data_IF_590106565374
#
_entry.id   IF_590106565374
#
_cell.length_a   1.000
_cell.length_b   1.000
_cell.length_c   1.000
_cell.angle_alpha   90.00
_cell.angle_beta   90.00
_cell.angle_gamma   90.00
#
_symmetry.space_group_name_H-M   'P 1'
#
loop_
_entity.id
_entity.type
_entity.pdbx_description
1 polymer ?
#
# COMPACT_ATOMS: atom_id res chain seq x y z
N UNK A 1 16.96 8.70 -21.46
CA UNK A 1 15.87 8.44 -20.40
C UNK A 1 16.28 7.10 -19.44
N UNK A 2 17.30 7.08 -18.79
CA UNK A 2 17.46 5.98 -17.80
C UNK A 2 16.92 6.09 -16.71
N UNK A 3 15.97 4.99 -16.72
CA UNK A 3 15.19 4.51 -15.79
C UNK A 3 15.91 4.39 -14.01
N UNK A 4 16.11 5.51 -13.00
CA UNK A 4 16.72 4.65 -11.72
C UNK A 4 16.02 3.88 -11.45
N UNK A 5 17.30 2.09 -11.74
CA UNK A 5 15.86 1.26 -11.85
C UNK A 5 15.61 1.12 -10.73
N UNK A 6 16.26 1.15 -9.45
CA UNK A 6 15.69 1.30 -7.94
C UNK A 6 14.76 1.72 -7.80
N UNK A 7 14.27 2.78 -8.20
CA UNK A 7 13.33 3.87 -6.61
C UNK A 7 12.25 3.30 -7.81
N UNK A 8 11.95 3.20 -8.91
CA UNK A 8 11.07 2.14 -9.84
C UNK A 8 10.39 1.55 -9.12
N UNK A 9 11.76 -0.02 -9.26
CA UNK A 9 10.90 -1.07 -8.45
C UNK A 9 10.96 -0.81 -6.73
N UNK A 10 11.38 -0.10 -6.05
CA UNK A 10 11.16 -0.04 -4.38
C UNK A 10 9.67 0.89 -4.19
N UNK A 11 9.33 1.71 -5.14
CA UNK A 11 7.51 2.05 -5.09
C UNK A 11 6.90 1.00 -6.00
N UNK A 12 7.08 0.61 -7.10
CA UNK A 12 6.14 0.11 -7.77
C UNK A 12 5.88 -1.17 -7.18
N UNK A 13 6.83 -2.25 -6.95
CA UNK A 13 6.96 -3.45 -6.50
C UNK A 13 6.23 -3.36 -5.03
N UNK A 14 6.71 -2.64 -4.24
CA UNK A 14 6.42 -2.75 -2.57
C UNK A 14 4.70 -2.95 -2.66
N UNK A 15 4.29 -1.23 -3.22
CA UNK A 15 2.43 -1.99 -3.10
C UNK A 15 2.38 -2.87 -4.12
N UNK A 16 2.59 -2.89 -5.49
CA UNK A 16 2.01 -4.50 -5.87
C UNK A 16 2.20 -5.60 -5.30
N UNK A 17 2.91 -5.83 -4.78
CA UNK A 17 3.33 -7.06 -4.04
C UNK A 17 2.72 -6.68 -2.37
N UNK A 18 2.45 -6.33 -2.08
CA UNK A 18 1.49 -6.20 -0.53
C UNK A 18 0.05 -6.14 -1.14
N UNK A 19 -0.36 -5.69 -2.28
CA UNK A 19 -1.89 -5.91 -2.86
C UNK A 19 -1.83 -7.57 -3.06
N UNK A 20 -1.01 -8.12 -3.99
CA UNK A 20 -0.97 -9.32 -4.21
C UNK A 20 -1.20 -10.17 -2.89
N UNK A 21 0.10 -9.98 -2.36
CA UNK A 21 0.32 -11.02 -1.29
C UNK A 21 -1.08 -10.69 -0.04
N UNK A 22 -2.03 -9.65 0.15
CA UNK A 22 -3.56 -9.77 0.53
C UNK A 22 -4.50 -10.65 -0.22
N UNK A 23 -4.43 -10.45 -1.73
CA UNK A 23 -5.14 -10.93 -2.73
C UNK A 23 -4.73 -12.67 -2.18
N UNK A 24 -3.74 -13.05 -2.20
CA UNK A 24 -3.28 -14.75 -2.26
C UNK A 24 -4.24 -15.10 -1.03
N UNK A 25 -3.81 -14.57 0.17
CA UNK A 25 -3.88 -14.68 1.46
C UNK A 25 -5.95 -15.10 1.47
N UNK A 26 -6.75 -13.94 0.56
CA UNK A 26 -8.15 -14.19 0.63
C UNK A 26 -8.61 -15.20 -0.04
N UNK A 27 -7.67 -15.62 -1.16
CA UNK A 27 -7.91 -16.65 -2.21
C UNK A 27 -7.63 -17.78 -1.24
N UNK A 28 -6.58 -18.36 -0.37
CA UNK A 28 -6.41 -19.34 0.71
C UNK A 28 -7.19 -19.39 1.17
N UNK A 29 -8.36 -18.22 1.87
CA UNK A 29 -8.94 -18.34 2.95
C UNK A 29 -10.25 -18.77 1.88
N UNK A 30 -10.74 -18.97 0.62
CA UNK A 30 -11.88 -18.95 0.18
C UNK A 30 -11.67 -20.55 -0.04
N UNK A 31 -10.92 -21.04 -0.14
CA UNK A 31 -10.27 -22.58 -0.51
C UNK A 31 -10.50 -23.51 0.31
N UNK A 32 -9.95 -22.62 1.76
CA UNK A 32 -9.97 -23.43 2.97
C UNK A 32 -11.34 -24.49 3.13
N UNK A 33 -11.42 -25.43 3.86
CA UNK A 33 -12.31 -26.27 3.82
C UNK A 33 -13.10 -26.21 5.37
N UNK A 34 -14.43 -25.71 4.77
CA UNK A 34 -15.05 -25.38 6.29
C UNK A 34 -15.43 -26.25 7.87
N UNK A 35 -15.05 -26.89 7.69
CA UNK A 35 -15.76 -28.69 8.45
C UNK A 35 -14.18 -29.31 9.38
N UNK A 36 -13.14 -28.49 9.35
CA UNK A 36 -11.64 -29.08 8.96
C UNK A 36 -11.01 -28.11 10.27
N UNK A 37 -11.54 -26.94 10.85
CA UNK A 37 -10.81 -26.20 12.05
C UNK A 37 -11.68 -26.31 13.14
N UNK A 38 -10.55 -26.57 14.03
CA UNK A 38 -10.88 -26.31 15.80
C UNK A 38 -11.05 -24.72 16.18
N UNK A 39 -11.26 -24.35 17.34
CA UNK A 39 -11.34 -22.86 17.62
C UNK A 39 -10.32 -22.40 17.23
N UNK A 40 -8.89 -23.25 18.08
CA UNK A 40 -7.58 -21.95 17.64
C UNK A 40 -7.21 -21.90 16.35
N UNK A 41 -7.22 -23.26 15.33
CA UNK A 41 -6.98 -22.78 13.90
C UNK A 41 -7.87 -21.67 13.30
N UNK A 42 -9.12 -21.28 13.92
CA UNK A 42 -9.79 -20.05 13.23
C UNK A 42 -9.20 -18.94 13.69
N UNK A 43 -9.01 -18.69 14.82
CA UNK A 43 -8.21 -17.53 15.23
C UNK A 43 -7.48 -17.54 14.39
N UNK A 44 -6.18 -18.19 14.53
CA UNK A 44 -4.95 -18.22 13.60
C UNK A 44 -5.26 -17.16 12.49
N UNK A 45 -5.79 -18.38 11.90
CA UNK A 45 -6.63 -17.85 10.36
C UNK A 45 -6.58 -16.15 10.18
N UNK A 46 -7.65 -15.77 11.18
CA UNK A 46 -8.28 -14.59 11.00
C UNK A 46 -7.32 -13.51 11.41
N UNK A 47 -6.11 -13.91 12.61
CA UNK A 47 -4.77 -13.00 13.09
C UNK A 47 -3.94 -13.07 11.69
N UNK A 48 -4.33 -13.91 11.15
CA UNK A 48 -3.19 -13.94 10.15
C UNK A 48 -3.46 -13.21 8.86
N UNK A 49 -5.13 -12.74 8.18
CA UNK A 49 -5.84 -12.00 7.56
C UNK A 49 -5.52 -10.67 8.04
N UNK A 50 -5.23 -10.49 9.43
CA UNK A 50 -5.41 -9.03 9.76
C UNK A 50 -3.87 -8.78 9.25
N UNK A 51 -3.55 -9.39 9.62
CA UNK A 51 -2.00 -9.15 9.50
C UNK A 51 -1.53 -8.98 8.38
N UNK A 52 -2.11 -9.72 7.27
CA UNK A 52 -1.88 -9.55 5.58
C UNK A 52 -2.64 -7.89 5.42
N UNK A 53 -3.74 -7.91 5.97
CA UNK A 53 -4.10 -6.71 5.64
C UNK A 53 -3.58 -5.01 6.17
N UNK A 54 -2.99 -5.60 7.06
CA UNK A 54 -2.09 -4.02 7.52
C UNK A 54 -0.67 -3.95 6.47
N UNK A 55 -0.36 -5.09 5.90
CA UNK A 55 0.93 -5.24 4.61
C UNK A 55 0.12 -4.12 3.89
N UNK A 56 -0.69 -4.75 3.26
CA UNK A 56 -1.48 -3.74 2.07
C UNK A 56 -1.39 -1.89 2.52
N UNK A 57 -1.54 -1.39 4.21
CA UNK A 57 -1.68 -0.27 4.29
C UNK A 57 0.46 0.42 4.09
N UNK A 58 0.58 -0.46 4.71
CA UNK A 58 2.55 -0.48 4.37
C UNK A 58 3.17 -0.41 3.51
N UNK A 59 2.42 -0.99 2.30
CA UNK A 59 2.54 -1.37 1.39
C UNK A 59 2.81 0.33 0.11
N UNK A 60 1.49 0.43 0.61
CA UNK A 60 0.87 1.93 0.12
C UNK A 60 1.83 3.21 1.06
N UNK A 61 1.81 3.28 2.17
CA UNK A 61 2.02 4.34 3.03
C UNK A 61 3.86 4.49 2.75
N UNK A 62 4.22 3.19 2.38
CA UNK A 62 5.75 3.52 1.43
C UNK A 62 5.89 4.15 0.35
N UNK A 63 5.19 3.83 -0.65
CA UNK A 63 5.09 4.30 -1.90
C UNK A 63 5.09 5.87 -1.41
N UNK A 64 3.92 6.02 -0.57
CA UNK A 64 3.20 7.44 -0.47
C UNK A 64 4.69 8.09 0.11
N UNK A 65 5.19 7.47 0.44
CA UNK A 65 6.48 8.46 1.67
C UNK A 65 7.55 8.62 0.07
N UNK A 66 7.71 8.14 -0.17
CA UNK A 66 9.08 7.64 -1.64
C UNK A 66 8.75 8.82 -2.42
N UNK A 67 7.47 9.24 -3.12
CA UNK A 67 6.86 9.91 -4.07
C UNK A 67 6.61 11.34 -3.80
N UNK A 68 5.84 11.57 -2.40
CA UNK A 68 4.97 12.35 -1.93
C UNK A 68 6.30 13.20 -0.92
N UNK A 69 7.61 12.76 -0.28
CA UNK A 69 7.93 13.77 0.70
C UNK A 69 7.44 14.42 1.51
N UNK A 70 7.93 15.72 1.35
CA UNK A 70 7.14 16.68 2.65
C UNK A 70 5.84 17.30 2.05
N UNK A 71 5.07 16.45 1.20
CA UNK A 71 3.54 16.63 1.28
C UNK A 71 2.80 14.74 1.36
N UNK A 72 3.82 14.13 1.64
CA UNK A 72 3.39 12.79 1.91
C UNK A 72 2.24 12.62 3.14
N UNK A 73 2.27 13.56 3.80
CA UNK A 73 1.04 13.87 5.00
C UNK A 73 0.05 14.14 4.52
N UNK A 74 -0.16 14.85 3.31
CA UNK A 74 -1.42 15.53 2.21
C UNK A 74 -1.81 14.14 1.65
N UNK A 75 -1.33 13.39 1.21
CA UNK A 75 -1.20 12.48 0.33
C UNK A 75 -2.10 11.54 1.12
N UNK A 76 -1.34 10.83 2.48
CA UNK A 76 -1.74 9.77 3.38
C UNK A 76 -3.19 10.82 3.82
N UNK A 77 -3.45 12.01 4.18
CA UNK A 77 -4.36 12.25 4.29
C UNK A 77 -6.03 11.97 3.25
N UNK A 78 -5.17 12.52 2.33
CA UNK A 78 -6.23 12.20 1.23
C UNK A 78 -6.97 10.84 1.05
N UNK A 79 -5.72 9.74 1.00
CA UNK A 79 -6.05 8.58 1.28
C UNK A 79 -6.94 7.73 2.44
N UNK A 80 -6.96 8.35 3.19
CA UNK A 80 -8.15 8.12 4.52
C UNK A 80 -9.66 8.19 4.03
N UNK A 81 -9.46 9.11 3.41
CA UNK A 81 -11.18 9.19 2.77
C UNK A 81 -11.14 7.98 2.00
N UNK A 82 -10.54 7.47 1.12
CA UNK A 82 -10.75 6.02 -0.32
C UNK A 82 -10.56 4.94 0.55
N UNK A 83 -9.87 4.59 2.32
CA UNK A 83 -9.77 3.63 2.98
C UNK A 83 -10.99 3.75 3.65
N UNK A 84 -12.00 5.06 3.56
CA UNK A 84 -12.91 4.64 4.14
C UNK A 84 -14.22 4.29 3.48
N UNK A 85 -13.99 4.61 2.02
CA UNK A 85 -15.03 3.95 0.84
C UNK A 85 -14.59 2.32 0.88
N UNK A 86 -13.47 2.04 0.81
CA UNK A 86 -13.41 0.56 0.97
C UNK A 86 -13.70 -0.32 2.01
N UNK A 87 -13.66 0.46 3.40
CA UNK A 87 -14.50 -0.18 4.01
C UNK A 87 -15.98 0.08 3.69
N UNK A 88 -16.60 0.63 3.50
CA UNK A 88 -18.03 0.92 2.93
C UNK A 88 -18.29 -0.19 2.28
N UNK A 89 -17.45 0.22 0.79
CA UNK A 89 -17.59 -1.08 0.00
C UNK A 89 -17.72 -2.74 0.45
N UNK A 90 -16.67 -3.07 1.50
CA UNK A 90 -16.65 -4.00 1.93
C UNK A 90 -17.76 -4.76 2.66
N UNK A 91 -18.11 -4.00 3.65
CA UNK A 91 -19.24 -3.80 4.80
C UNK A 91 -20.09 -4.33 3.61
N UNK A 92 -20.48 -2.98 2.88
CA UNK A 92 -22.06 -3.45 1.79
C UNK A 92 -22.28 -4.87 0.97
N UNK A 93 -20.55 -5.41 0.26
CA UNK A 93 -20.51 -6.73 -0.43
C UNK A 93 -20.93 -7.50 0.60
N UNK A 94 -20.10 -7.70 2.29
CA UNK A 94 -20.60 -8.85 3.19
C UNK A 94 -22.76 -7.83 3.28
N UNK A 95 -23.07 -7.30 3.86
CA UNK A 95 -24.48 -7.25 3.82
C UNK A 95 -25.31 -7.59 2.75
N UNK A 96 -25.15 -7.80 1.68
CA UNK A 96 -25.45 -7.82 0.24
C UNK A 96 -25.26 -9.79 -0.18
N UNK A 97 -24.66 -10.22 0.21
CA UNK A 97 -23.89 -11.55 -0.04
C UNK A 97 -24.23 -12.42 0.99
N UNK A 98 -24.18 -12.33 2.78
CA UNK A 98 -24.33 -12.88 2.90
C UNK A 98 -25.38 -12.90 4.10
N UNK A 99 -26.10 -14.17 3.44
CA UNK A 99 -28.07 -14.29 4.19
C UNK A 99 -28.11 -14.83 5.42
N UNK A 100 -27.59 -16.43 4.82
CA UNK A 100 -27.54 -17.94 5.74
C UNK A 100 -26.31 -17.95 6.77
N UNK A 101 -25.49 -17.17 6.71
CA UNK A 101 -23.91 -17.49 7.43
C UNK A 101 -23.51 -18.63 6.79
N UNK A 102 -23.67 -18.87 5.59
CA UNK A 102 -22.70 -20.56 5.52
C UNK A 102 -21.42 -20.13 5.00
N UNK A 103 -20.51 -20.84 4.71
CA UNK A 103 -19.34 -20.77 4.48
C UNK A 103 -19.09 -20.53 2.95
N UNK A 104 -20.12 -21.04 1.89
CA UNK A 104 -19.99 -21.07 0.81
C UNK A 104 -20.28 -19.55 0.36
N UNK A 105 -21.28 -18.47 1.12
CA UNK A 105 -21.14 -16.89 1.17
C UNK A 105 -20.11 -16.55 1.50
N UNK A 106 -19.60 -16.55 2.71
CA UNK A 106 -18.13 -15.75 2.75
C UNK A 106 -17.27 -15.88 1.96
N UNK A 107 -16.81 -17.45 0.90
CA UNK A 107 -16.00 -17.88 0.18
C UNK A 107 -16.55 -16.55 -1.31
N UNK A 108 -17.52 -16.34 -1.45
CA UNK A 108 -17.97 -15.28 -2.46
C UNK A 108 -16.89 -13.99 -2.16
N UNK A 109 -17.60 -13.67 -1.03
CA UNK A 109 -16.80 -12.71 -0.39
C UNK A 109 -15.38 -12.36 -0.50
N UNK A 110 -14.71 -13.02 0.04
CA UNK A 110 -13.46 -13.05 0.29
C UNK A 110 -12.83 -13.23 -1.63
N UNK A 111 -13.21 -14.22 -2.24
CA UNK A 111 -12.84 -13.89 -3.76
C UNK A 111 -13.29 -12.60 -4.34
N UNK A 112 -14.36 -11.94 -3.79
CA UNK A 112 -14.60 -10.68 -4.47
C UNK A 112 -13.49 -9.78 -4.33
N UNK A 113 -13.54 -9.62 -2.72
CA UNK A 113 -12.48 -9.20 -2.25
C UNK A 113 -11.12 -8.83 -2.65
N UNK A 114 -10.45 -10.20 -3.35
CA UNK A 114 -9.37 -10.52 -3.93
C UNK A 114 -9.43 -10.76 -4.92
N UNK A 115 -10.51 -10.22 -6.11
CA UNK A 115 -10.38 -9.96 -7.37
C UNK A 115 -10.42 -8.18 -7.17
N UNK A 116 -11.18 -7.85 -7.01
CA UNK A 116 -11.06 -6.27 -6.49
C UNK A 116 -9.27 -6.33 -6.14
N UNK A 117 -8.96 -6.62 -5.15
CA UNK A 117 -7.33 -6.33 -4.54
C UNK A 117 -6.47 -6.26 -6.25
N UNK A 118 -5.93 -7.47 -6.61
CA UNK A 118 -5.56 -8.06 -7.84
C UNK A 118 -5.80 -6.88 -9.26
N UNK A 119 -7.20 -6.56 -9.03
CA UNK A 119 -7.47 -5.21 -10.20
C UNK A 119 -6.82 -3.95 -9.63
N UNK A 120 -6.57 -3.14 -8.24
CA UNK A 120 -5.97 -2.51 -7.96
C UNK A 120 -4.41 -2.34 -8.03
N UNK A 121 -3.87 -3.80 -7.99
CA UNK A 121 -2.31 -4.20 -7.98
C UNK A 121 -2.12 -3.76 -8.98
N UNK A 122 -2.62 -4.02 -10.65
CA UNK A 122 -2.10 -4.47 -12.27
C UNK A 122 -2.67 -2.64 -11.97
N UNK A 123 -3.58 -1.83 -11.39
CA UNK A 123 -3.65 -0.11 -11.65
C UNK A 123 -2.54 -0.11 -11.56
N UNK A 124 -1.97 -0.06 -10.06
CA UNK A 124 -0.93 0.58 -9.10
C UNK A 124 0.34 0.21 -10.36
N UNK A 125 0.46 -1.23 -10.36
CA UNK A 125 1.38 -1.47 -11.18
C UNK A 125 1.75 -0.92 -12.82
N UNK A 126 0.76 -0.73 -13.61
CA UNK A 126 0.72 -0.13 -14.69
C UNK A 126 0.64 1.37 -14.78
N UNK A 127 0.26 1.88 -13.80
CA UNK A 127 0.22 3.88 -13.79
C UNK A 127 1.08 4.31 -12.86
N UNK A 128 1.70 3.18 -11.67
CA UNK A 128 2.55 4.09 -10.89
C UNK A 128 4.27 4.11 -11.30
N UNK A 129 4.46 5.19 -11.11
CA UNK A 129 6.29 5.82 -11.27
C UNK A 129 6.40 5.80 -10.41
N UNK A 130 7.71 5.60 -9.58
CA UNK A 130 8.68 6.03 -8.53
C UNK A 130 9.46 7.00 -8.45
N UNK A 131 8.77 7.90 -9.74
CA UNK A 131 9.96 9.69 -9.21
C UNK A 131 8.80 9.91 -8.53
N UNK A 132 9.19 10.99 -8.29
CA UNK A 132 8.41 12.07 -7.30
C UNK A 132 7.81 12.97 -8.54
N UNK A 133 6.60 13.53 -8.46
CA UNK A 133 6.25 14.47 -9.18
C UNK A 133 6.79 15.89 -9.52
N UNK A 134 6.84 16.61 -10.63
CA UNK A 134 7.36 18.02 -10.49
C UNK A 134 7.21 18.85 -9.61
N UNK A 135 5.99 18.92 -9.00
CA UNK A 135 5.78 19.93 -8.00
C UNK A 135 6.20 19.03 -6.55
N UNK A 136 6.69 18.21 -5.97
CA UNK A 136 7.53 17.47 -5.34
C UNK A 136 8.76 17.12 -5.35
N UNK A 137 9.42 17.60 -6.79
CA UNK A 137 11.11 17.43 -6.95
C UNK A 137 11.98 18.34 -6.10
N UNK A 138 11.18 19.62 -5.40
CA UNK A 138 12.21 20.65 -4.61
C UNK A 138 11.77 20.65 -3.41
N UNK A 139 11.06 19.60 -2.97
CA UNK A 139 10.55 19.47 -1.35
C UNK A 139 11.46 19.23 -0.70
N UNK A 140 12.52 18.58 -1.50
CA UNK A 140 14.08 17.79 -0.91
C UNK A 140 15.39 18.70 -0.88
N UNK A 141 15.17 20.22 -1.15
CA UNK A 141 15.97 21.41 -1.69
C UNK A 141 15.90 21.97 0.50
N UNK A 142 16.78 21.70 1.13
CA UNK A 142 16.75 22.09 1.93
C UNK A 142 16.63 23.92 2.27
N UNK A 143 17.12 24.47 1.17
CA UNK A 143 17.19 25.66 0.75
C UNK A 143 16.19 26.23 0.34
N UNK A 144 15.17 25.15 -0.52
CA UNK A 144 13.70 25.68 -0.42
C UNK A 144 12.57 25.62 0.29
N UNK A 145 13.33 25.43 1.83
CA UNK A 145 11.94 25.82 2.92
C UNK A 145 12.44 26.76 3.41
N UNK A 146 13.72 27.36 3.47
CA UNK A 146 14.27 28.51 4.34
C UNK A 146 15.04 29.01 3.66
N UNK A 147 14.51 30.48 3.36
CA UNK A 147 15.24 31.20 2.68
C UNK A 147 16.66 31.64 3.59
N UNK A 148 17.53 31.53 2.52
CA UNK A 148 18.95 31.19 2.91
C UNK A 148 19.42 32.47 3.29
N UNK A 149 19.84 32.85 4.47
CA UNK A 149 20.12 33.83 5.22
C UNK A 149 22.08 33.96 4.78
N UNK A 150 22.55 33.28 4.67
CA UNK A 150 23.81 33.00 4.00
C UNK A 150 24.23 31.50 3.42
N UNK A 151 24.92 31.07 2.03
CA UNK A 151 24.94 30.07 1.52
C UNK A 151 26.60 29.59 2.22
N UNK A 152 27.11 29.95 2.98
CA UNK A 152 28.25 29.37 3.44
C UNK A 152 27.89 28.28 4.61
N UNK A 153 26.57 28.40 4.79
CA UNK A 153 26.36 27.10 5.84
C UNK A 153 26.49 25.88 5.38
N UNK A 154 26.16 25.72 4.02
CA UNK A 154 26.06 24.44 3.25
C UNK A 154 27.19 23.65 3.24
N UNK A 155 27.99 23.18 4.02
CA UNK A 155 28.94 22.27 3.77
C UNK A 155 29.26 21.20 3.15
N UNK A 156 29.20 21.57 1.43
CA UNK A 156 28.96 20.44 0.87
C UNK A 156 30.37 19.58 0.97
N UNK A 157 31.34 19.52 1.63
CA UNK A 157 32.32 18.41 1.78
C UNK A 157 32.40 17.52 2.61
N UNK A 158 30.94 17.42 3.97
CA UNK A 158 30.74 16.46 3.98
C UNK A 158 29.46 16.02 3.22
N UNK A 159 29.94 15.29 1.85
CA UNK A 159 29.12 13.76 1.37
C UNK A 159 28.98 12.85 2.19
N UNK A 160 27.63 13.14 3.23
CA UNK A 160 27.60 11.79 3.77
C UNK A 160 26.71 11.26 3.09
N UNK A 161 27.73 9.56 2.47
CA UNK A 161 27.49 8.82 1.82
C UNK A 161 26.11 8.01 2.58
N UNK A 162 25.27 8.39 2.32
CA UNK A 162 24.04 8.31 3.55
C UNK A 162 23.08 8.58 2.16
N UNK A 163 22.57 7.79 1.46
CA UNK A 163 21.35 7.93 0.86
C UNK A 163 20.90 9.49 0.02
N UNK A 164 22.05 9.55 -0.97
CA UNK A 164 21.92 10.27 -2.13
C UNK A 164 22.30 9.84 -3.60
N UNK A 165 21.69 8.17 -3.68
CA UNK A 165 21.67 8.02 -4.77
C UNK A 165 20.42 7.17 -5.01
N UNK A 166 19.14 8.02 -5.76
CA UNK A 166 18.65 6.59 -6.69
C UNK A 166 17.69 8.60 -7.47
#
# INVERSE_FOLDING_TARGET
MTHSCGSWLSVVLTNTLSFSICALVLILFAIFPPNALGSSRIVMAFTVLLVCDAVSVYGFGYSAVLVGRYFTQHIVANMQLFMGLAMIVTSTTVLLTVRSNSPNEWRLVFLASAALLLICAAIFGFLGDGKAEEWAKQSWDPSAARRMISADLIDYHHDECGIVEM
#
